data_IF_405415465027
#
_entry.id   IF_405415465027
#
_cell.length_a   1.000
_cell.length_b   1.000
_cell.length_c   1.000
_cell.angle_alpha   90.00
_cell.angle_beta   90.00
_cell.angle_gamma   90.00
#
_symmetry.space_group_name_H-M   'P 1'
#
loop_
_entity.id
_entity.type
_entity.pdbx_description
1 polymer ?
#
# COMPACT_ATOMS: atom_id res chain seq x y z
N UNK A 1 24.37 76.79 -14.75
CA UNK A 1 22.84 76.74 -13.96
C UNK A 1 22.06 75.90 -15.27
N UNK A 2 21.90 74.51 -15.10
CA UNK A 2 20.48 73.63 -15.54
C UNK A 2 20.72 72.44 -14.13
N UNK A 3 20.32 72.04 -13.47
CA UNK A 3 19.92 70.80 -12.43
C UNK A 3 19.10 70.18 -13.13
N UNK A 4 20.14 68.50 -13.03
CA UNK A 4 19.00 67.57 -13.72
C UNK A 4 18.50 66.70 -11.89
N UNK A 5 17.45 66.31 -12.19
CA UNK A 5 16.31 66.04 -10.92
C UNK A 5 16.54 64.48 -11.92
N UNK A 6 16.84 63.85 -10.25
CA UNK A 6 16.85 62.25 -10.49
C UNK A 6 15.83 61.71 -9.92
N UNK A 7 14.42 61.18 -9.87
CA UNK A 7 13.76 60.97 -9.74
C UNK A 7 13.88 59.42 -9.23
N UNK A 8 13.83 58.96 -7.56
CA UNK A 8 14.33 58.00 -7.23
C UNK A 8 12.81 57.54 -7.26
N UNK A 9 12.38 56.24 -8.06
CA UNK A 9 11.20 55.20 -7.73
C UNK A 9 11.27 54.24 -6.72
N UNK A 10 10.76 54.69 -5.73
CA UNK A 10 10.40 53.68 -4.58
C UNK A 10 9.52 52.83 -4.50
N UNK A 11 9.65 51.15 -5.43
CA UNK A 11 8.97 50.13 -5.43
C UNK A 11 8.62 49.94 -3.79
N UNK A 12 7.42 49.77 -3.13
CA UNK A 12 7.45 49.20 -2.19
C UNK A 12 7.61 47.45 -2.11
N UNK A 13 9.15 46.85 -1.44
CA UNK A 13 9.02 45.67 -1.02
C UNK A 13 7.54 45.29 -0.31
N UNK A 14 6.92 44.61 -0.17
CA UNK A 14 5.72 43.79 0.50
C UNK A 14 6.58 43.14 0.92
N UNK A 15 7.17 42.66 1.75
CA UNK A 15 7.70 41.75 2.94
C UNK A 15 6.43 41.18 3.00
N UNK A 16 6.35 40.22 2.45
CA UNK A 16 4.63 39.17 2.94
C UNK A 16 5.77 38.31 4.47
N UNK A 17 5.46 38.53 5.78
CA UNK A 17 6.19 37.68 6.44
C UNK A 17 5.34 36.22 6.37
N UNK A 18 6.71 35.20 5.84
CA UNK A 18 6.14 33.67 6.19
C UNK A 18 5.38 33.38 7.01
N UNK A 19 4.12 33.03 7.15
CA UNK A 19 3.70 32.56 8.16
C UNK A 19 4.36 31.25 8.86
N UNK A 20 4.95 31.28 10.36
CA UNK A 20 5.70 30.20 10.70
C UNK A 20 5.02 29.27 11.81
N UNK A 21 5.41 28.40 12.00
CA UNK A 21 4.59 27.44 13.20
C UNK A 21 6.22 27.20 13.92
N UNK A 22 5.43 27.73 15.68
CA UNK A 22 6.35 27.58 16.62
C UNK A 22 5.60 26.93 17.14
N UNK A 23 6.77 25.12 17.78
CA UNK A 23 5.94 24.07 18.69
C UNK A 23 6.60 24.45 19.89
N UNK A 24 6.53 24.80 21.23
CA UNK A 24 6.44 24.46 22.47
C UNK A 24 6.37 23.24 23.25
N UNK A 25 6.88 22.88 23.65
CA UNK A 25 6.89 21.65 24.94
C UNK A 25 7.39 21.53 26.37
N UNK A 26 6.47 21.90 27.15
CA UNK A 26 6.92 20.97 28.84
C UNK A 26 6.68 20.07 29.68
N UNK A 27 7.50 19.03 29.90
CA UNK A 27 7.76 17.89 30.46
C UNK A 27 8.49 18.30 32.00
N UNK A 28 8.16 19.10 32.92
CA UNK A 28 8.94 19.30 33.81
C UNK A 28 9.61 18.10 34.79
N UNK A 29 8.81 16.77 34.81
CA UNK A 29 9.55 15.65 35.36
C UNK A 29 10.65 15.02 34.41
N UNK A 30 10.69 15.09 33.14
CA UNK A 30 11.37 14.62 32.21
C UNK A 30 12.91 15.01 32.44
N UNK A 31 13.34 14.02 33.69
CA UNK A 31 15.09 15.26 33.95
C UNK A 31 16.07 14.55 33.38
N UNK A 32 15.92 13.27 32.92
CA UNK A 32 16.57 12.49 31.61
C UNK A 32 16.82 13.37 30.14
N UNK A 33 18.16 13.06 29.97
CA UNK A 33 18.73 13.91 28.53
C UNK A 33 17.42 12.80 27.64
N UNK A 34 16.68 13.73 27.17
CA UNK A 34 15.60 13.08 26.39
C UNK A 34 15.61 13.38 24.54
N UNK A 35 15.59 13.16 23.48
CA UNK A 35 14.97 14.08 22.04
C UNK A 35 13.82 13.66 21.74
N UNK A 36 13.15 14.56 21.72
CA UNK A 36 11.80 14.45 20.99
C UNK A 36 12.01 14.45 19.51
N UNK A 37 11.46 13.73 18.40
CA UNK A 37 11.57 13.25 17.27
C UNK A 37 10.16 13.59 16.59
N UNK A 38 10.11 14.45 15.74
CA UNK A 38 8.60 14.87 14.92
C UNK A 38 8.75 14.08 13.47
N UNK A 39 7.49 13.14 13.72
CA UNK A 39 7.35 12.35 12.46
C UNK A 39 6.22 12.69 11.61
N UNK A 40 6.35 12.58 9.90
CA UNK A 40 5.52 12.90 9.15
C UNK A 40 5.05 12.03 8.16
N UNK A 41 4.16 11.72 7.75
CA UNK A 41 3.43 10.29 7.00
C UNK A 41 4.04 10.58 5.42
N UNK A 42 5.12 9.77 5.23
CA UNK A 42 5.37 9.45 3.61
C UNK A 42 4.84 8.48 3.08
N UNK A 43 5.58 7.90 1.32
CA UNK A 43 4.77 6.92 0.86
C UNK A 43 4.65 5.77 1.68
N UNK A 44 5.91 5.57 2.33
CA UNK A 44 6.30 4.37 3.22
C UNK A 44 6.29 4.34 4.62
N UNK A 45 5.23 5.18 5.01
CA UNK A 45 4.92 5.14 5.97
C UNK A 45 5.09 6.57 6.91
N UNK A 46 5.01 6.46 8.58
CA UNK A 46 5.43 7.72 9.45
C UNK A 46 7.20 7.58 9.24
N UNK A 47 7.19 8.83 8.87
CA UNK A 47 9.39 8.93 9.26
C UNK A 47 9.24 10.10 10.08
N UNK A 48 10.28 9.99 10.69
CA UNK A 48 11.36 10.95 11.22
C UNK A 48 11.66 12.31 10.48
N UNK A 49 11.30 13.32 10.19
CA UNK A 49 11.62 14.25 9.57
C UNK A 49 12.29 15.37 10.73
N UNK A 50 12.48 15.82 11.83
CA UNK A 50 12.60 16.65 12.50
C UNK A 50 13.12 15.78 13.74
N UNK A 51 13.93 16.95 14.53
CA UNK A 51 13.87 16.64 16.05
C UNK A 51 14.41 17.93 16.70
N UNK A 52 14.51 17.49 18.04
CA UNK A 52 14.84 18.53 19.04
C UNK A 52 14.95 18.20 20.35
N UNK A 53 16.10 18.58 20.84
CA UNK A 53 16.74 18.19 22.22
C UNK A 53 16.17 18.54 23.37
N UNK A 54 15.33 18.04 24.49
CA UNK A 54 14.85 18.28 25.86
C UNK A 54 15.87 18.73 26.60
N UNK A 55 15.92 19.85 27.04
CA UNK A 55 16.35 20.80 28.10
C UNK A 55 15.75 20.85 28.88
N UNK A 56 16.13 20.89 30.57
CA UNK A 56 15.52 20.97 31.14
C UNK A 56 13.82 20.89 31.31
N UNK A 57 13.66 19.51 30.41
CA UNK A 57 12.33 19.41 30.58
C UNK A 57 11.08 20.25 29.07
N UNK A 58 12.21 21.09 28.65
CA UNK A 58 11.82 21.73 27.54
C UNK A 58 11.89 21.78 25.97
N UNK A 59 10.80 21.60 24.68
CA UNK A 59 11.96 21.90 23.64
C UNK A 59 11.09 22.67 22.71
N UNK A 60 11.62 22.73 21.42
CA UNK A 60 11.15 23.91 20.43
C UNK A 60 11.29 23.22 19.07
N UNK A 61 10.20 23.02 18.54
CA UNK A 61 10.27 23.38 16.87
C UNK A 61 9.93 24.73 16.47
N UNK A 62 10.53 24.62 15.28
CA UNK A 62 10.17 25.71 14.06
C UNK A 62 9.97 25.57 12.88
N UNK A 63 9.54 25.90 12.02
CA UNK A 63 9.12 25.80 10.64
C UNK A 63 7.87 26.07 10.20
N UNK A 64 8.22 26.00 8.67
CA UNK A 64 7.27 26.67 7.37
C UNK A 64 6.05 25.48 7.14
N UNK A 65 5.09 25.84 6.85
CA UNK A 65 3.95 24.71 6.39
C UNK A 65 3.17 25.61 5.20
N UNK A 66 2.93 24.46 4.21
CA UNK A 66 1.94 25.01 2.95
C UNK A 66 0.47 25.01 3.59
N UNK A 67 -0.04 23.82 4.52
CA UNK A 67 -1.09 23.67 5.18
C UNK A 67 -1.23 23.14 6.15
N UNK A 68 -2.04 23.36 7.19
CA UNK A 68 -2.11 22.39 8.58
C UNK A 68 -1.98 20.88 8.08
N UNK A 69 -0.76 20.12 9.11
CA UNK A 69 -0.32 18.84 8.75
C UNK A 69 -0.20 17.96 9.87
N UNK A 70 -0.62 16.65 9.64
CA UNK A 70 -0.96 15.84 11.00
C UNK A 70 1.05 15.26 11.03
N UNK A 71 0.78 15.50 12.43
CA UNK A 71 2.44 14.79 13.08
C UNK A 71 2.18 13.72 14.10
N UNK A 72 3.43 13.40 14.24
CA UNK A 72 3.13 12.48 15.61
C UNK A 72 5.16 12.59 16.30
N UNK A 73 4.13 13.32 17.79
CA UNK A 73 5.46 13.43 17.80
C UNK A 73 6.29 12.45 19.56
N UNK A 74 7.21 12.01 19.31
CA UNK A 74 7.78 10.79 19.88
C UNK A 74 9.22 10.95 20.90
N UNK A 75 8.67 10.93 21.84
CA UNK A 75 10.40 11.45 22.76
C UNK A 75 11.19 9.80 23.03
N UNK A 76 12.30 9.61 22.65
CA UNK A 76 13.33 8.85 22.90
C UNK A 76 14.16 9.06 24.49
N UNK A 77 14.41 8.45 24.69
CA UNK A 77 15.04 8.38 26.22
C UNK A 77 16.47 7.56 25.87
N UNK A 78 17.31 7.92 26.23
CA UNK A 78 18.74 7.52 26.32
C UNK A 78 19.14 6.13 26.51
N UNK A 79 18.29 5.65 27.06
CA UNK A 79 18.07 4.13 27.59
C UNK A 79 16.93 2.99 27.26
N UNK A 80 16.53 3.49 26.46
CA UNK A 80 14.76 3.23 25.90
C UNK A 80 15.07 2.26 24.31
N UNK A 81 15.01 0.68 25.08
CA UNK A 81 14.86 -0.06 23.58
C UNK A 81 13.95 0.25 22.55
N UNK A 82 14.82 0.10 21.07
CA UNK A 82 13.91 0.66 19.82
C UNK A 82 12.43 -0.26 20.16
N UNK A 83 12.21 -0.88 20.58
CA UNK A 83 10.83 -1.48 20.51
C UNK A 83 9.85 -0.51 21.71
N UNK A 84 10.17 -0.20 22.55
CA UNK A 84 9.60 0.18 23.49
C UNK A 84 9.35 1.93 22.99
N UNK A 85 10.33 2.55 22.10
CA UNK A 85 10.82 3.64 22.01
C UNK A 85 8.97 4.50 21.30
N UNK A 86 7.85 3.58 20.97
CA UNK A 86 6.80 3.48 20.34
C UNK A 86 5.93 3.97 21.28
N UNK A 87 5.91 3.73 22.53
CA UNK A 87 4.53 3.84 23.39
C UNK A 87 4.11 5.53 24.05
N UNK A 88 5.61 6.32 24.16
CA UNK A 88 5.29 7.64 24.46
C UNK A 88 4.94 8.76 23.37
N UNK A 89 3.63 8.40 22.74
CA UNK A 89 3.58 9.23 21.31
C UNK A 89 2.00 10.54 21.47
N UNK A 90 2.74 11.26 20.99
CA UNK A 90 1.36 12.10 20.42
C UNK A 90 1.03 12.71 19.37
N UNK A 91 0.52 12.10 18.45
CA UNK A 91 -0.70 12.68 17.14
C UNK A 91 -1.36 14.16 17.54
N UNK A 92 -0.94 14.72 16.66
CA UNK A 92 -1.70 16.14 16.65
C UNK A 92 -1.41 16.59 15.00
N UNK A 93 -2.51 17.81 14.87
CA UNK A 93 -2.18 18.63 13.36
C UNK A 93 -1.31 19.77 13.98
N UNK A 94 -0.39 20.39 13.31
CA UNK A 94 0.51 21.65 13.20
C UNK A 94 -0.08 22.70 12.31
N UNK A 95 0.36 23.96 12.45
CA UNK A 95 0.01 24.94 11.44
C UNK A 95 0.45 26.08 11.86
N UNK A 96 0.58 27.06 10.93
CA UNK A 96 1.73 28.72 11.06
C UNK A 96 1.02 29.12 12.00
N UNK A 97 0.97 28.57 13.56
CA UNK A 97 0.64 29.05 14.81
C UNK A 97 1.88 28.90 15.68
N UNK A 98 1.55 29.70 16.70
CA UNK A 98 2.32 29.19 18.58
C UNK A 98 1.47 27.91 19.14
N UNK A 99 1.81 26.49 18.81
CA UNK A 99 1.59 25.81 19.44
C UNK A 99 2.25 25.69 21.19
N UNK A 100 1.42 25.30 22.08
CA UNK A 100 2.09 24.52 23.24
C UNK A 100 1.76 23.35 23.39
N UNK A 101 2.46 22.25 23.92
CA UNK A 101 2.31 20.94 24.62
C UNK A 101 2.89 21.08 25.95
N UNK A 102 1.81 21.24 27.08
CA UNK A 102 1.42 20.67 28.35
C UNK A 102 1.33 19.41 28.74
N UNK A 103 2.53 18.67 29.67
CA UNK A 103 2.81 17.28 30.07
C UNK A 103 3.46 17.21 31.13
N UNK A 104 2.95 16.70 32.11
CA UNK A 104 3.65 16.16 33.53
C UNK A 104 5.51 15.36 32.93
N UNK A 105 5.07 13.92 32.51
CA UNK A 105 5.57 12.95 32.58
C UNK A 105 5.72 12.45 30.82
N UNK A 106 4.65 12.50 30.29
CA UNK A 106 4.83 11.87 28.78
C UNK A 106 3.63 12.43 28.24
N UNK A 107 4.44 12.60 26.88
CA UNK A 107 3.58 13.38 25.50
C UNK A 107 2.05 12.58 25.53
N UNK A 108 1.97 11.42 25.76
CA UNK A 108 0.88 10.91 25.64
C UNK A 108 -0.48 11.16 25.71
N UNK A 109 -0.24 11.81 27.57
CA UNK A 109 -0.62 12.60 27.93
C UNK A 109 -0.80 14.57 28.42
N UNK A 110 -0.19 14.72 27.10
CA UNK A 110 -0.31 16.20 26.79
C UNK A 110 -0.94 16.76 26.43
N UNK A 111 -1.67 18.08 26.65
CA UNK A 111 -2.17 19.11 26.21
C UNK A 111 -2.58 19.67 25.32
N UNK A 112 -2.89 19.86 24.12
CA UNK A 112 -2.24 20.68 23.08
C UNK A 112 -3.45 22.00 23.26
N UNK A 113 -2.30 22.86 22.65
CA UNK A 113 -3.19 24.46 22.56
C UNK A 113 -2.42 25.45 21.47
N UNK A 114 -3.51 26.12 20.92
CA UNK A 114 -2.78 27.01 19.58
C UNK A 114 -2.75 26.03 18.05
N UNK A 115 -2.88 25.21 18.37
CA UNK A 115 -3.72 24.76 17.07
C UNK A 115 -5.15 24.51 16.76
N UNK A 116 -5.65 25.50 16.09
CA UNK A 116 -7.26 25.26 15.85
C UNK A 116 -7.88 23.97 15.25
N UNK A 117 -7.10 23.40 14.04
CA UNK A 117 -7.25 22.39 13.00
C UNK A 117 -7.21 21.52 14.20
N UNK A 118 -6.31 21.40 15.05
CA UNK A 118 -5.88 19.89 15.77
C UNK A 118 -7.60 20.39 17.10
N UNK A 119 -7.73 21.48 17.57
CA UNK A 119 -9.09 21.21 18.62
C UNK A 119 -10.28 21.19 17.90
N UNK A 120 -10.63 21.45 16.64
CA UNK A 120 -11.54 21.04 15.42
C UNK A 120 -11.79 19.43 15.80
N UNK A 121 -10.59 19.16 15.42
CA UNK A 121 -10.48 17.34 15.21
C UNK A 121 -10.97 16.92 16.21
N UNK A 122 -9.72 17.03 17.18
CA UNK A 122 -10.17 16.11 18.31
C UNK A 122 -11.58 16.56 19.18
N UNK A 123 -12.17 17.71 19.03
CA UNK A 123 -13.75 18.01 19.19
C UNK A 123 -14.86 16.76 18.29
N UNK A 124 -14.81 17.25 17.29
CA UNK A 124 -15.80 15.91 15.81
C UNK A 124 -15.23 14.69 16.74
N UNK A 125 -13.56 14.16 16.77
CA UNK A 125 -13.62 12.35 17.49
C UNK A 125 -13.89 12.75 18.53
N UNK A 126 -13.90 13.08 19.40
CA UNK A 126 -14.40 12.90 21.04
C UNK A 126 -16.01 13.15 20.97
N UNK A 127 -17.02 13.71 19.60
CA UNK A 127 -18.14 13.85 19.57
C UNK A 127 -18.75 12.01 19.03
N UNK A 128 -17.97 11.40 18.46
CA UNK A 128 -17.87 10.30 17.58
C UNK A 128 -17.94 8.83 18.55
N UNK A 129 -16.69 9.63 19.02
CA UNK A 129 -15.88 8.27 20.27
C UNK A 129 -17.07 7.74 20.94
N UNK A 130 -18.16 7.91 21.66
CA UNK A 130 -19.26 6.86 22.11
C UNK A 130 -19.73 5.44 21.12
N UNK A 131 -19.83 5.96 19.88
CA UNK A 131 -20.78 5.25 18.92
C UNK A 131 -19.21 4.01 18.58
N UNK A 132 -17.75 4.20 18.84
CA UNK A 132 -16.80 3.55 18.30
C UNK A 132 -16.49 2.75 19.46
N UNK A 133 -16.92 3.12 20.70
CA UNK A 133 -16.72 2.27 21.86
C UNK A 133 -17.91 1.17 21.49
N UNK A 134 -18.88 1.85 21.51
CA UNK A 134 -20.28 0.67 21.26
C UNK A 134 -19.81 -0.43 20.22
N UNK A 135 -19.61 0.25 19.19
CA UNK A 135 -18.92 -0.84 18.02
C UNK A 135 -18.03 -1.80 18.51
N UNK A 136 -16.77 -1.09 18.92
CA UNK A 136 -15.88 -2.29 19.19
C UNK A 136 -16.40 -3.06 20.67
N UNK A 137 -16.90 -2.76 21.39
CA UNK A 137 -17.97 -3.72 22.58
C UNK A 137 -18.88 -5.09 21.69
N UNK A 138 -20.06 -4.74 20.33
CA UNK A 138 -20.55 -5.15 19.67
C UNK A 138 -19.42 -6.24 19.11
N UNK A 139 -18.10 -6.04 18.60
CA UNK A 139 -17.65 -6.95 17.78
C UNK A 139 -17.01 -7.76 18.67
N UNK A 140 -16.44 -7.69 19.82
CA UNK A 140 -15.85 -8.21 20.62
C UNK A 140 -16.48 -9.72 20.99
N UNK A 141 -18.10 -8.90 21.98
CA UNK A 141 -19.16 -9.57 22.41
C UNK A 141 -19.38 -10.67 21.25
N UNK A 142 -19.73 -10.04 20.34
CA UNK A 142 -20.23 -11.03 19.53
C UNK A 142 -19.56 -11.71 17.76
N UNK A 143 -18.31 -11.30 17.88
CA UNK A 143 -16.98 -11.86 17.31
C UNK A 143 -16.42 -13.11 18.18
N UNK A 144 -16.71 -13.18 19.31
CA UNK A 144 -16.40 -14.39 19.82
C UNK A 144 -16.71 -15.90 19.28
N UNK A 145 -15.23 -16.39 19.14
CA UNK A 145 -15.37 -18.18 19.10
C UNK A 145 -14.35 -19.14 19.78
N UNK A 146 -15.31 -20.46 20.29
CA UNK A 146 -14.76 -20.87 21.03
C UNK A 146 -13.47 -21.64 20.39
N UNK A 147 -12.63 -22.42 21.50
CA UNK A 147 -11.38 -22.94 20.87
C UNK A 147 -11.30 -23.88 19.69
N UNK A 148 -12.77 -24.30 19.14
CA UNK A 148 -12.89 -24.96 18.13
C UNK A 148 -13.07 -24.17 16.78
N UNK A 149 -13.14 -22.99 16.89
CA UNK A 149 -13.75 -21.99 15.79
C UNK A 149 -14.62 -21.59 15.34
N UNK A 150 -15.53 -22.40 16.24
CA UNK A 150 -16.90 -21.67 16.22
C UNK A 150 -17.72 -20.54 16.87
N UNK A 151 -18.70 -19.49 16.00
CA UNK A 151 -18.81 -18.65 17.09
C UNK A 151 -19.95 -18.78 18.44
N UNK A 152 -19.64 -18.22 18.86
CA UNK A 152 -20.31 -17.92 20.87
C UNK A 152 -21.37 -18.19 20.84
N UNK A 153 -21.61 -17.36 19.56
CA UNK A 153 -23.53 -16.43 19.17
C UNK A 153 -24.18 -16.98 18.18
N UNK A 154 -25.16 -17.39 18.30
CA UNK A 154 -25.99 -17.91 16.78
C UNK A 154 -26.12 -16.61 15.91
N UNK A 155 -25.92 -17.29 14.31
CA UNK A 155 -26.28 -16.28 13.21
C UNK A 155 -27.08 -14.97 13.29
N UNK A 156 -28.17 -15.54 14.04
CA UNK A 156 -29.24 -14.52 14.03
C UNK A 156 -29.23 -13.65 14.88
N UNK A 157 -28.83 -14.02 16.47
CA UNK A 157 -27.94 -12.63 17.55
C UNK A 157 -26.87 -11.81 16.75
N UNK A 158 -25.89 -12.61 15.86
CA UNK A 158 -25.22 -11.82 15.26
C UNK A 158 -25.13 -10.60 14.15
N UNK A 159 -26.04 -11.19 13.60
CA UNK A 159 -26.96 -10.43 12.61
C UNK A 159 -27.67 -9.31 13.25
N UNK A 160 -28.20 -9.25 14.02
CA UNK A 160 -28.85 -7.89 14.49
C UNK A 160 -28.04 -7.24 15.32
N UNK A 161 -26.63 -7.57 16.07
CA UNK A 161 -25.29 -6.99 16.25
C UNK A 161 -24.54 -6.16 14.72
N UNK A 162 -24.44 -7.57 14.11
CA UNK A 162 -24.50 -6.61 12.90
C UNK A 162 -25.16 -4.73 12.09
N UNK A 163 -26.83 -5.36 12.90
CA UNK A 163 -27.67 -4.47 11.93
C UNK A 163 -27.40 -3.28 13.15
N UNK A 164 -27.29 -3.51 14.45
CA UNK A 164 -26.95 -2.11 15.54
C UNK A 164 -25.68 -1.73 15.11
N UNK A 165 -24.47 -2.36 14.56
CA UNK A 165 -23.09 -1.87 13.70
C UNK A 165 -23.39 -0.92 12.86
N UNK A 166 -24.28 -1.45 12.27
CA UNK A 166 -24.86 -0.56 10.69
C UNK A 166 -24.96 0.91 10.93
N UNK A 167 -26.16 0.95 11.70
CA UNK A 167 -27.05 1.90 12.37
C UNK A 167 -25.58 2.62 13.10
N UNK A 168 -24.93 2.41 13.77
CA UNK A 168 -24.01 3.03 14.59
C UNK A 168 -22.53 4.04 13.73
N UNK A 169 -22.68 3.30 12.58
CA UNK A 169 -21.79 3.85 11.61
C UNK A 169 -22.18 4.58 10.59
N UNK A 170 -23.62 4.64 10.39
CA UNK A 170 -24.32 5.83 10.01
C UNK A 170 -24.71 6.59 10.57
N UNK A 171 -24.42 6.89 12.42
CA UNK A 171 -24.36 7.58 12.85
C UNK A 171 -23.25 8.72 13.02
N UNK A 172 -22.33 8.04 13.03
CA UNK A 172 -20.87 8.45 12.74
C UNK A 172 -20.86 9.23 11.18
N UNK A 173 -21.14 8.90 10.15
CA UNK A 173 -21.09 9.69 8.64
C UNK A 173 -21.91 10.54 8.89
N UNK A 174 -23.23 9.98 9.30
CA UNK A 174 -24.32 11.42 9.69
C UNK A 174 -23.89 12.68 10.64
N UNK A 175 -22.60 12.22 11.87
CA UNK A 175 -21.75 13.17 12.47
C UNK A 175 -20.69 14.18 12.43
N UNK A 176 -20.29 13.25 10.99
CA UNK A 176 -18.80 13.95 10.10
C UNK A 176 -19.35 14.66 9.12
N UNK A 177 -20.25 14.15 8.40
CA UNK A 177 -21.30 15.61 7.42
C UNK A 177 -21.71 16.82 8.48
N UNK A 178 -22.11 16.80 9.19
CA UNK A 178 -22.59 17.52 10.05
C UNK A 178 -21.32 19.15 10.53
N UNK A 179 -20.18 18.33 10.94
CA UNK A 179 -19.15 18.52 11.28
C UNK A 179 -18.80 19.40 9.79
N UNK A 180 -18.43 18.87 9.14
CA UNK A 180 -18.34 19.42 7.61
C UNK A 180 -18.98 20.68 7.00
N UNK A 181 -20.59 20.71 7.27
CA UNK A 181 -21.57 21.46 6.58
C UNK A 181 -20.81 23.02 7.63
N UNK A 182 -20.69 22.62 8.59
CA UNK A 182 -20.93 23.36 9.75
C UNK A 182 -19.18 24.06 9.69
N UNK A 183 -18.66 23.47 9.45
CA UNK A 183 -16.68 24.11 9.19
C UNK A 183 -16.18 23.96 8.26
N UNK A 184 -17.31 24.67 6.83
CA UNK A 184 -16.64 25.20 5.48
C UNK A 184 -15.70 26.14 5.16
N UNK A 185 -14.97 27.28 6.32
CA UNK A 185 -14.20 27.63 6.65
C UNK A 185 -12.83 27.49 7.26
N UNK A 186 -12.84 26.21 8.16
CA UNK A 186 -12.06 25.67 8.67
C UNK A 186 -11.34 24.29 7.78
N UNK A 187 -9.93 24.38 7.69
CA UNK A 187 -9.08 22.92 7.41
C UNK A 187 -9.30 21.77 7.76
N UNK A 188 -9.91 21.80 9.29
CA UNK A 188 -10.40 20.57 9.76
C UNK A 188 -11.79 20.31 9.13
N UNK A 189 -12.71 21.04 8.67
CA UNK A 189 -13.87 20.73 7.72
C UNK A 189 -13.17 19.97 6.29
N UNK A 190 -12.74 20.69 6.03
CA UNK A 190 -11.93 20.51 4.75
C UNK A 190 -11.25 18.78 4.74
N UNK A 191 -10.18 18.47 5.99
CA UNK A 191 -9.67 17.62 6.08
C UNK A 191 -10.21 15.99 6.61
N UNK A 192 -11.99 16.40 7.19
CA UNK A 192 -12.84 15.73 7.22
C UNK A 192 -13.77 15.18 6.26
N UNK A 193 -14.06 16.39 5.47
CA UNK A 193 -14.38 16.04 4.01
C UNK A 193 -13.91 15.40 3.53
N UNK A 194 -12.52 15.58 2.60
CA UNK A 194 -11.74 14.55 1.90
C UNK A 194 -11.07 13.37 2.90
N UNK A 195 -11.26 12.97 4.08
CA UNK A 195 -10.81 12.09 4.62
C UNK A 195 -12.36 11.08 4.89
N UNK A 196 -13.56 11.47 5.35
CA UNK A 196 -14.36 10.76 5.74
C UNK A 196 -16.11 10.65 5.46
N UNK A 197 -16.34 12.13 4.37
CA UNK A 197 -17.13 12.21 3.64
C UNK A 197 -16.93 11.27 2.22
N UNK A 198 -15.68 11.66 1.85
CA UNK A 198 -15.16 11.01 0.52
C UNK A 198 -14.87 9.33 0.58
N UNK A 199 -15.39 8.18 0.76
CA UNK A 199 -15.03 7.33 1.48
C UNK A 199 -15.00 6.27 -0.11
N UNK A 200 -14.74 5.21 -0.11
CA UNK A 200 -14.43 4.56 -1.84
C UNK A 200 -16.41 4.15 -2.10
N UNK A 201 -17.44 4.97 -1.76
CA UNK A 201 -18.54 4.94 -1.79
C UNK A 201 -19.45 5.92 -2.24
N UNK A 202 -18.85 6.84 -2.31
CA UNK A 202 -19.59 8.80 -2.19
C UNK A 202 -19.80 8.78 -3.62
N UNK A 203 -21.02 9.28 -3.61
CA UNK A 203 -21.45 10.10 -5.10
C UNK A 203 -20.95 11.42 -5.36
N UNK A 204 -20.13 11.22 -5.91
CA UNK A 204 -19.77 12.97 -6.97
C UNK A 204 -20.70 13.74 -6.94
N UNK A 205 -22.30 13.30 -7.24
CA UNK A 205 -22.97 14.23 -7.56
C UNK A 205 -23.92 15.11 -6.16
N UNK A 206 -23.62 14.17 -5.61
CA UNK A 206 -24.07 14.66 -4.38
C UNK A 206 -23.19 15.22 -3.74
N UNK A 207 -21.64 14.65 -3.47
CA UNK A 207 -20.65 15.26 -2.29
C UNK A 207 -19.80 16.84 -3.53
N UNK A 208 -19.85 16.97 -4.53
CA UNK A 208 -19.63 18.06 -5.18
C UNK A 208 -20.12 19.35 -5.13
N UNK A 209 -21.41 19.51 -5.34
CA UNK A 209 -22.12 20.88 -4.52
C UNK A 209 -21.59 20.95 -3.01
N UNK A 210 -21.23 19.82 -2.15
CA UNK A 210 -20.87 21.04 -0.72
C UNK A 210 -19.19 20.61 -0.62
N UNK A 211 -18.61 20.38 -1.57
CA UNK A 211 -17.59 21.08 -1.82
C UNK A 211 -17.31 22.42 -2.47
N UNK A 212 -18.48 22.74 -3.02
CA UNK A 212 -18.17 24.42 -3.76
C UNK A 212 -18.45 24.98 -2.86
N UNK A 213 -19.38 25.12 -1.45
CA UNK A 213 -19.35 25.79 -0.57
C UNK A 213 -18.24 25.67 0.52
N UNK A 214 -17.35 25.32 0.50
CA UNK A 214 -15.84 25.51 1.11
C UNK A 214 -15.09 26.66 0.51
N UNK A 215 -14.77 27.78 1.31
CA UNK A 215 -14.22 28.88 0.97
C UNK A 215 -12.57 28.79 -0.01
N UNK A 216 -12.98 30.05 -0.91
CA UNK A 216 -12.01 30.06 -1.92
C UNK A 216 -10.75 29.68 -1.93
N UNK A 217 -10.05 30.01 -0.46
CA UNK A 217 -9.00 29.78 -0.01
C UNK A 217 -8.44 27.87 0.42
N UNK A 218 -9.52 27.23 1.12
CA UNK A 218 -9.64 25.78 1.16
C UNK A 218 -9.99 25.04 -0.37
N UNK A 219 -10.37 25.74 -1.17
CA UNK A 219 -10.96 24.83 -2.28
C UNK A 219 -9.45 24.94 -3.07
N UNK A 220 -8.45 25.84 -3.12
CA UNK A 220 -7.55 26.59 -3.58
C UNK A 220 -5.95 25.88 -2.95
N UNK A 221 -6.27 25.26 -1.70
CA UNK A 221 -5.43 24.41 -0.75
C UNK A 221 -4.85 23.36 -1.59
N UNK A 222 -3.61 22.65 -1.23
CA UNK A 222 -3.07 21.38 -1.70
C UNK A 222 -4.01 20.09 -1.48
N UNK A 223 -4.70 20.52 -0.17
CA UNK A 223 -6.00 18.95 -0.17
C UNK A 223 -7.11 19.46 -0.36
N UNK A 224 -7.31 20.92 -1.10
CA UNK A 224 -8.37 21.34 -1.79
C UNK A 224 -8.26 20.68 -3.17
N UNK A 225 -6.83 20.54 -3.95
CA UNK A 225 -7.01 19.96 -5.03
C UNK A 225 -6.91 18.36 -5.48
N UNK A 226 -6.37 17.59 -3.97
CA UNK A 226 -6.56 16.21 -3.93
C UNK A 226 -7.74 16.08 -3.64
N UNK A 227 -9.01 16.89 -3.46
CA UNK A 227 -10.34 16.77 -3.17
C UNK A 227 -11.10 16.87 -4.73
N UNK A 228 -10.70 17.41 -5.55
CA UNK A 228 -11.03 17.52 -6.68
C UNK A 228 -10.70 16.39 -7.45
N UNK A 229 -9.48 15.84 -7.44
CA UNK A 229 -9.22 14.93 -8.37
C UNK A 229 -9.94 13.67 -7.60
N UNK A 230 -9.92 13.51 -5.86
CA UNK A 230 -10.57 12.78 -5.72
C UNK A 230 -11.82 12.22 -6.37
N UNK A 231 -12.49 13.77 -6.16
CA UNK A 231 -13.71 13.94 -7.36
C UNK A 231 -14.02 13.76 -8.59
N UNK A 232 -13.33 13.30 -8.90
CA UNK A 232 -12.78 13.28 -10.44
C UNK A 232 -12.70 11.90 -10.61
N UNK A 233 -12.24 11.36 -9.60
CA UNK A 233 -12.33 9.76 -9.80
C UNK A 233 -13.28 9.33 -9.35
N UNK A 234 -14.11 9.60 -8.68
CA UNK A 234 -15.44 9.34 -8.57
C UNK A 234 -16.34 9.38 -9.58
N UNK A 235 -16.30 10.41 -9.92
CA UNK A 235 -17.46 10.20 -11.54
C UNK A 235 -16.82 9.72 -12.53
N UNK A 236 -15.80 9.17 -12.67
CA UNK A 236 -15.18 8.02 -13.60
C UNK A 236 -15.50 6.65 -13.35
N UNK A 237 -15.97 6.12 -11.54
CA UNK A 237 -16.48 5.06 -11.09
C UNK A 237 -18.15 4.96 -10.92
N UNK A 238 -18.90 6.01 -11.34
CA UNK A 238 -20.31 6.03 -11.42
C UNK A 238 -20.50 4.70 -12.32
N UNK A 239 -21.97 4.25 -11.72
CA UNK A 239 -22.37 3.14 -12.54
C UNK A 239 -22.72 3.48 -13.96
N UNK A 240 -22.80 3.18 -15.13
CA UNK A 240 -22.86 3.97 -16.32
C UNK A 240 -22.25 4.55 -16.83
N UNK A 241 -21.15 4.85 -16.31
CA UNK A 241 -19.98 5.89 -17.20
C UNK A 241 -18.70 4.77 -17.56
N UNK A 242 -18.48 5.11 -19.01
CA UNK A 242 -17.33 4.02 -19.22
C UNK A 242 -16.20 4.24 -18.73
N UNK A 243 -15.65 2.53 -18.32
CA UNK A 243 -14.67 2.45 -18.03
C UNK A 243 -13.81 2.80 -18.46
N UNK A 244 -12.25 3.63 -17.99
CA UNK A 244 -11.02 3.98 -18.39
C UNK A 244 -10.63 2.29 -19.12
N UNK A 245 -10.25 3.26 -20.55
CA UNK A 245 -9.92 2.03 -21.35
C UNK A 245 -8.14 1.56 -21.17
N UNK A 246 -7.89 0.72 -21.56
CA UNK A 246 -6.54 0.37 -21.17
C UNK A 246 -5.76 -0.77 -22.21
N UNK A 247 -4.63 -0.57 -22.62
CA UNK A 247 -3.82 -1.59 -23.24
C UNK A 247 -3.05 -2.20 -22.27
N UNK A 248 -3.00 -4.00 -21.90
CA UNK A 248 -1.42 -4.20 -21.09
C UNK A 248 -1.01 -5.63 -21.76
N UNK A 249 -0.67 -6.05 -22.34
CA UNK A 249 0.30 -7.38 -22.94
C UNK A 249 -0.75 -8.34 -21.71
N UNK A 250 -1.49 -9.47 -22.45
CA UNK A 250 -1.80 -10.58 -21.99
C UNK A 250 -0.67 -12.03 -21.84
N UNK A 251 -0.92 -12.58 -20.92
CA UNK A 251 0.13 -13.91 -20.67
C UNK A 251 0.78 -14.36 -21.80
N UNK A 252 0.39 -14.24 -23.19
CA UNK A 252 1.39 -14.41 -24.35
C UNK A 252 1.97 -13.35 -24.99
N UNK A 253 2.42 -11.98 -24.10
CA UNK A 253 2.85 -10.63 -24.37
C UNK A 253 2.03 -10.60 -25.69
N UNK A 254 0.89 -10.62 -25.97
CA UNK A 254 0.27 -10.18 -27.00
C UNK A 254 -0.39 -8.61 -26.54
N UNK A 255 -0.55 -7.57 -27.20
CA UNK A 255 -1.47 -6.15 -26.62
C UNK A 255 -2.69 -6.55 -26.34
N UNK A 256 -3.31 -6.70 -25.34
CA UNK A 256 -5.14 -6.65 -25.06
C UNK A 256 -5.74 -5.03 -24.54
N UNK A 257 -6.29 -4.49 -25.25
CA UNK A 257 -7.47 -3.31 -24.96
C UNK A 257 -8.66 -4.22 -24.78
N UNK A 258 -8.88 -3.31 -23.16
CA UNK A 258 -10.50 -3.51 -22.89
C UNK A 258 -11.37 -3.00 -23.51
N UNK A 259 -11.40 -2.47 -24.63
CA UNK A 259 -12.29 -1.88 -25.56
C UNK A 259 -12.72 -2.66 -26.60
N UNK A 260 -11.58 -3.72 -26.57
CA UNK A 260 -12.24 -5.20 -27.59
C UNK A 260 -12.71 -5.78 -27.56
N UNK A 261 -13.05 -5.85 -25.94
CA UNK A 261 -14.31 -6.41 -25.63
C UNK A 261 -15.64 -6.38 -25.49
N UNK A 262 -15.70 -4.80 -26.03
CA UNK A 262 -17.37 -4.05 -26.49
C UNK A 262 -18.47 -5.14 -27.20
N UNK A 263 -19.53 -5.47 -26.63
CA UNK A 263 -20.61 -5.99 -27.18
C UNK A 263 -20.55 -7.67 -27.54
N UNK A 264 -19.50 -7.54 -25.69
CA UNK A 264 -19.51 -9.12 -25.27
C UNK A 264 -19.81 -9.20 -24.10
N UNK A 265 -20.03 -10.25 -23.61
CA UNK A 265 -20.57 -10.46 -22.05
C UNK A 265 -19.34 -10.83 -21.46
N UNK A 266 -18.53 -9.92 -20.55
CA UNK A 266 -17.46 -10.05 -19.88
C UNK A 266 -17.51 -10.15 -18.31
N UNK A 267 -17.09 -11.33 -17.78
CA UNK A 267 -17.04 -11.59 -16.70
C UNK A 267 -15.63 -11.27 -15.87
N UNK A 268 -15.43 -10.85 -14.98
CA UNK A 268 -14.26 -10.15 -13.89
C UNK A 268 -14.39 -10.67 -12.62
N UNK A 269 -13.85 -11.41 -12.08
CA UNK A 269 -13.71 -11.98 -11.02
C UNK A 269 -12.79 -12.11 -10.02
N UNK A 270 -13.29 -10.77 -8.96
CA UNK A 270 -11.69 -10.88 -7.82
C UNK A 270 -11.82 -11.51 -6.67
N UNK A 271 -11.56 -12.44 -6.61
CA UNK A 271 -11.28 -13.31 -4.93
C UNK A 271 -9.97 -13.38 -4.48
N UNK A 272 -10.28 -13.51 -2.97
CA UNK A 272 -8.72 -13.95 -1.92
C UNK A 272 -9.68 -14.83 -1.25
N UNK A 273 -8.65 -15.72 -1.01
CA UNK A 273 -8.80 -16.92 0.09
C UNK A 273 -9.37 -16.19 1.20
N UNK A 274 -9.26 -15.37 1.58
CA UNK A 274 -9.89 -14.71 3.07
C UNK A 274 -11.27 -14.15 2.99
N UNK A 275 -11.64 -14.01 1.79
CA UNK A 275 -13.09 -13.53 0.98
C UNK A 275 -14.03 -13.89 1.69
N UNK A 276 -14.62 -13.67 2.40
CA UNK A 276 -16.28 -14.40 2.87
C UNK A 276 -17.29 -14.92 1.57
N UNK A 277 -17.39 -13.66 1.06
CA UNK A 277 -18.30 -13.64 -0.19
C UNK A 277 -17.91 -14.61 -1.25
N UNK A 278 -16.59 -14.29 -1.55
CA UNK A 278 -16.05 -15.67 -2.65
C UNK A 278 -15.74 -16.63 -1.83
N UNK A 279 -15.38 -17.23 -0.92
CA UNK A 279 -15.40 -18.30 0.15
C UNK A 279 -17.10 -19.18 -0.25
N UNK A 280 -17.83 -18.75 0.19
CA UNK A 280 -19.10 -18.73 -0.85
C UNK A 280 -19.66 -19.14 -1.65
N UNK A 281 -18.73 -18.93 -2.80
CA UNK A 281 -18.79 -18.48 -4.47
C UNK A 281 -18.31 -19.95 -4.92
N UNK A 282 -17.39 -20.44 -3.78
CA UNK A 282 -16.70 -21.59 -4.43
C UNK A 282 -17.07 -22.97 -4.62
N UNK A 283 -18.24 -23.30 -3.48
CA UNK A 283 -19.15 -24.27 -4.30
C UNK A 283 -19.33 -24.42 -5.79
N UNK A 284 -19.74 -23.33 -6.40
CA UNK A 284 -19.78 -23.06 -7.74
C UNK A 284 -18.70 -23.95 -8.47
N UNK A 285 -17.11 -23.28 -8.60
CA UNK A 285 -16.50 -23.19 -8.54
C UNK A 285 -15.88 -24.77 -8.69
N UNK A 286 -16.18 -25.40 -7.22
CA UNK A 286 -15.73 -26.74 -7.16
C UNK A 286 -17.11 -28.05 -8.31
N UNK A 287 -18.11 -27.21 -8.34
CA UNK A 287 -19.32 -28.15 -9.10
C UNK A 287 -18.55 -28.00 -10.41
N UNK A 288 -18.45 -26.81 -11.12
CA UNK A 288 -17.93 -26.52 -12.92
C UNK A 288 -16.22 -27.35 -12.80
N UNK A 289 -15.31 -27.55 -11.62
CA UNK A 289 -13.66 -28.35 -11.66
C UNK A 289 -14.67 -30.05 -11.63
N UNK A 290 -15.65 -30.35 -11.16
CA UNK A 290 -15.94 -32.04 -11.05
C UNK A 290 -16.28 -32.01 -12.91
N UNK A 291 -17.40 -31.41 -12.79
CA UNK A 291 -17.32 -31.47 -14.36
C UNK A 291 -16.31 -31.57 -15.26
N UNK A 292 -15.10 -31.29 -15.05
CA UNK A 292 -14.08 -30.73 -15.64
C UNK A 292 -13.41 -32.31 -15.73
N UNK A 293 -12.72 -32.65 -14.46
CA UNK A 293 -12.48 -33.58 -14.21
C UNK A 293 -13.29 -35.20 -14.44
N UNK A 294 -14.58 -35.13 -14.45
CA UNK A 294 -15.40 -35.93 -14.97
C UNK A 294 -15.22 -36.37 -16.43
N UNK A 295 -15.03 -35.20 -17.04
CA UNK A 295 -15.04 -35.28 -18.62
C UNK A 295 -13.30 -35.66 -18.56
N UNK A 296 -12.13 -35.25 -18.13
CA UNK A 296 -10.55 -35.34 -18.29
C UNK A 296 -10.66 -37.00 -17.71
N UNK A 297 -11.13 -37.81 -17.03
CA UNK A 297 -10.43 -38.65 -15.97
C UNK A 297 -11.96 -39.95 -15.85
N UNK A 298 -12.98 -39.91 -16.23
CA UNK A 298 -14.20 -40.59 -16.42
C UNK A 298 -15.02 -40.37 -14.81
N UNK A 299 -14.55 -39.85 -13.68
CA UNK A 299 -14.84 -39.75 -12.85
C UNK A 299 -14.55 -38.33 -11.91
N UNK A 300 -15.42 -37.39 -11.26
CA UNK A 300 -16.13 -36.39 -10.49
C UNK A 300 -15.52 -36.33 -8.88
N UNK A 301 -14.60 -37.34 -8.39
CA UNK A 301 -13.62 -37.18 -7.80
C UNK A 301 -12.25 -36.53 -8.33
N UNK A 302 -12.05 -35.13 -7.37
CA UNK A 302 -10.93 -34.81 -7.34
C UNK A 302 -9.65 -35.33 -6.76
N UNK A 303 -8.53 -35.81 -7.28
CA UNK A 303 -7.36 -36.33 -6.17
C UNK A 303 -5.97 -35.18 -7.03
N UNK A 304 -5.24 -35.44 -5.40
CA UNK A 304 -3.72 -34.68 -6.04
C UNK A 304 -2.61 -35.00 -7.64
N UNK A 305 -3.33 -36.36 -7.59
CA UNK A 305 -2.96 -37.05 -8.90
C UNK A 305 -3.43 -36.24 -10.07
N UNK A 306 -4.91 -36.49 -9.97
CA UNK A 306 -5.52 -35.66 -11.13
C UNK A 306 -5.10 -34.07 -11.38
N UNK A 307 -4.85 -33.74 -10.52
CA UNK A 307 -3.76 -31.93 -10.68
C UNK A 307 -3.15 -31.94 -11.11
N UNK A 308 -2.05 -33.47 -10.50
CA UNK A 308 -0.69 -33.13 -11.17
C UNK A 308 -0.26 -33.73 -12.28
N UNK A 309 -1.51 -34.70 -12.89
CA UNK A 309 -1.71 -34.90 -14.04
C UNK A 309 -1.95 -34.04 -15.25
N UNK A 310 -3.38 -32.91 -14.88
CA UNK A 310 -3.69 -32.47 -15.74
C UNK A 310 -2.41 -30.95 -15.92
N UNK A 311 -1.72 -30.66 -14.64
CA UNK A 311 -1.26 -29.50 -14.42
C UNK A 311 0.17 -30.29 -15.36
N UNK A 312 0.73 -31.64 -15.60
CA UNK A 312 1.96 -32.11 -16.03
C UNK A 312 1.42 -31.83 -17.65
N UNK A 313 0.45 -32.35 -17.91
CA UNK A 313 -0.59 -32.38 -19.49
C UNK A 313 -0.23 -31.31 -20.05
N UNK A 314 -0.43 -30.18 -19.18
CA UNK A 314 -0.67 -29.03 -19.35
C UNK A 314 0.35 -28.05 -20.02
N UNK A 315 1.61 -28.49 -18.68
CA UNK A 315 2.86 -27.90 -18.90
C UNK A 315 3.58 -28.20 -20.01
N UNK A 316 3.46 -29.89 -20.68
CA UNK A 316 3.99 -30.38 -22.22
C UNK A 316 2.86 -29.45 -22.91
N UNK A 317 2.25 -28.93 -23.55
CA UNK A 317 1.86 -27.67 -24.52
C UNK A 317 2.69 -26.75 -24.17
N UNK A 318 3.20 -26.48 -23.03
CA UNK A 318 4.02 -24.88 -23.00
C UNK A 318 5.98 -24.97 -23.80
N UNK A 319 5.36 -25.44 -25.08
CA UNK A 319 6.40 -25.69 -26.12
C UNK A 319 7.17 -24.01 -26.48
N UNK A 320 8.31 -24.06 -26.59
CA UNK A 320 9.29 -22.94 -26.80
C UNK A 320 8.78 -22.73 -28.18
N UNK A 321 8.49 -21.25 -28.39
CA UNK A 321 8.59 -20.96 -29.98
C UNK A 321 10.03 -21.20 -31.21
N UNK A 322 9.93 -21.63 -31.99
CA UNK A 322 11.41 -21.57 -32.70
C UNK A 322 12.44 -20.60 -32.58
N UNK A 323 13.24 -20.36 -32.10
CA UNK A 323 14.20 -19.71 -32.35
C UNK A 323 15.00 -19.03 -33.37
N UNK A 324 15.60 -17.94 -33.18
CA UNK A 324 16.55 -17.64 -34.36
C UNK A 324 17.75 -19.03 -34.27
N UNK A 325 18.61 -19.41 -33.70
CA UNK A 325 19.02 -20.21 -33.27
C UNK A 325 18.70 -21.63 -33.92
N UNK A 326 17.55 -22.27 -33.80
CA UNK A 326 17.03 -23.22 -34.25
C UNK A 326 16.65 -23.30 -35.82
N UNK A 327 16.62 -22.25 -36.62
CA UNK A 327 16.49 -21.84 -37.73
C UNK A 327 17.69 -21.65 -38.86
N UNK A 328 18.93 -21.29 -37.41
CA UNK A 328 20.10 -21.08 -37.87
C UNK A 328 20.74 -22.63 -38.28
N UNK A 329 20.44 -23.38 -37.53
CA UNK A 329 20.62 -24.92 -37.07
C UNK A 329 20.22 -25.71 -38.57
N UNK A 330 18.80 -25.53 -39.02
CA UNK A 330 18.58 -25.55 -40.31
C UNK A 330 18.71 -25.25 -41.53
N UNK A 331 19.71 -24.46 -41.33
CA UNK A 331 20.73 -24.21 -42.60
C UNK A 331 20.15 -22.85 -42.76
N UNK A 332 19.40 -21.83 -42.50
CA UNK A 332 18.73 -20.74 -42.91
C UNK A 332 20.32 -19.78 -41.94
N UNK A 333 21.69 -19.78 -42.38
CA UNK A 333 22.56 -19.56 -41.99
C UNK A 333 22.40 -17.69 -41.96
N UNK A 334 21.41 -17.05 -42.14
CA UNK A 334 21.38 -15.58 -41.98
C UNK A 334 20.91 -15.22 -41.03
N UNK A 335 20.15 -16.14 -40.50
CA UNK A 335 19.51 -16.09 -38.96
C UNK A 335 20.14 -15.04 -37.56
N UNK A 336 21.59 -15.26 -37.96
CA UNK A 336 22.54 -15.30 -36.90
C UNK A 336 23.49 -13.62 -37.20
N UNK A 337 23.75 -12.95 -36.79
CA UNK A 337 25.35 -12.06 -37.38
C UNK A 337 26.16 -12.81 -37.16
N UNK A 338 27.08 -12.15 -37.88
CA UNK A 338 28.71 -12.39 -37.33
C UNK A 338 29.25 -12.53 -36.24
N UNK A 339 28.55 -11.48 -35.15
CA UNK A 339 28.62 -11.35 -33.68
C UNK A 339 27.89 -12.79 -33.14
N UNK A 340 26.92 -12.91 -33.55
CA UNK A 340 26.16 -14.21 -32.87
C UNK A 340 27.00 -15.37 -33.49
N UNK A 341 27.54 -15.56 -34.20
CA UNK A 341 28.37 -16.77 -34.59
C UNK A 341 29.81 -16.71 -33.95
N UNK A 342 29.97 -15.63 -33.79
CA UNK A 342 31.67 -15.21 -32.71
C UNK A 342 31.16 -16.13 -31.57
N UNK A 343 30.14 -15.61 -31.16
CA UNK A 343 29.61 -15.64 -29.49
C UNK A 343 29.26 -17.63 -29.62
N UNK A 344 28.68 -17.84 -30.25
CA UNK A 344 28.06 -19.19 -30.33
C UNK A 344 29.74 -19.79 -30.62
N UNK A 345 31.06 -19.41 -31.62
CA UNK A 345 31.93 -20.31 -31.60
C UNK A 345 32.36 -20.15 -30.11
N UNK A 346 32.69 -18.91 -29.16
CA UNK A 346 33.33 -18.85 -28.12
C UNK A 346 32.59 -20.12 -27.32
N UNK A 347 30.96 -19.60 -27.23
CA UNK A 347 30.34 -20.95 -26.24
C UNK A 347 30.98 -22.86 -26.73
N UNK A 348 30.72 -22.57 -27.66
CA UNK A 348 31.03 -24.26 -27.88
C UNK A 348 32.56 -24.47 -27.79
N UNK A 349 33.70 -23.93 -27.79
CA UNK A 349 34.90 -23.63 -27.59
C UNK A 349 35.74 -23.21 -26.02
N UNK A 350 36.24 -21.85 -26.04
CA UNK A 350 37.13 -21.28 -25.01
C UNK A 350 36.44 -21.10 -23.71
N UNK A 351 35.00 -20.72 -23.70
CA UNK A 351 34.03 -20.59 -23.19
C UNK A 351 33.56 -22.23 -22.21
N UNK A 352 33.68 -22.85 -22.67
CA UNK A 352 33.08 -24.62 -22.48
C UNK A 352 31.84 -24.70 -22.08
N UNK A 353 31.22 -23.88 -22.36
CA UNK A 353 29.84 -24.20 -21.54
C UNK A 353 29.03 -25.12 -22.60
N UNK A 354 29.13 -25.48 -23.45
CA UNK A 354 28.45 -26.52 -24.60
C UNK A 354 28.67 -28.05 -24.11
N UNK A 355 30.32 -28.15 -22.70
CA UNK A 355 30.52 -29.58 -22.25
C UNK A 355 29.46 -30.01 -21.42
N UNK A 356 28.31 -28.90 -20.73
CA UNK A 356 27.06 -28.85 -19.58
C UNK A 356 25.99 -28.32 -20.79
N UNK A 357 25.92 -27.34 -21.44
CA UNK A 357 24.67 -27.01 -22.10
C UNK A 357 25.22 -27.58 -23.93
N UNK A 358 23.76 -28.77 -23.76
CA UNK A 358 24.06 -29.07 -25.25
C UNK A 358 22.93 -30.07 -25.75
N UNK A 359 22.50 -30.54 -26.80
CA UNK A 359 21.36 -31.01 -27.22
C UNK A 359 20.46 -30.34 -27.76
N UNK A 360 19.82 -30.29 -27.93
CA UNK A 360 18.21 -29.81 -28.12
C UNK A 360 17.75 -28.44 -27.33
N UNK A 361 18.15 -28.69 -25.63
CA UNK A 361 17.54 -28.46 -25.06
C UNK A 361 18.48 -27.48 -24.47
N UNK A 362 19.86 -27.42 -24.88
CA UNK A 362 21.11 -26.86 -24.19
C UNK A 362 21.22 -27.22 -23.07
N UNK A 363 21.05 -28.48 -22.80
CA UNK A 363 21.67 -29.04 -20.84
C UNK A 363 21.62 -30.61 -21.47
N UNK A 364 23.34 -31.36 -20.72
CA UNK A 364 22.74 -32.67 -20.63
C UNK A 364 22.04 -33.29 -19.74
N UNK A 365 21.60 -32.74 -19.20
CA UNK A 365 20.39 -32.74 -17.76
C UNK A 365 21.00 -33.95 -16.73
N UNK A 366 22.80 -33.18 -16.20
CA UNK A 366 23.36 -33.63 -15.41
C UNK A 366 23.33 -33.03 -14.36
N UNK A 367 24.10 -33.58 -13.12
CA UNK A 367 24.15 -32.71 -11.69
C UNK A 367 25.54 -32.09 -11.81
N UNK A 368 25.89 -30.85 -11.77
CA UNK A 368 27.19 -30.60 -11.81
C UNK A 368 27.65 -28.88 -10.43
N UNK A 369 28.08 -29.37 -9.86
CA UNK A 369 28.98 -28.25 -8.75
C UNK A 369 29.59 -26.71 -9.69
N UNK A 370 29.68 -25.84 -9.51
CA UNK A 370 30.18 -24.78 -10.23
C UNK A 370 30.50 -23.45 -9.31
N UNK A 371 30.69 -23.97 -7.69
CA UNK A 371 31.42 -23.68 -6.60
C UNK A 371 30.07 -22.44 -6.07
N UNK A 372 28.69 -22.58 -6.19
CA UNK A 372 28.30 -21.51 -5.94
C UNK A 372 27.38 -21.67 -4.49
N UNK A 373 27.56 -23.09 -3.88
CA UNK A 373 27.33 -23.87 -2.74
C UNK A 373 27.10 -22.84 -1.16
N UNK A 374 27.54 -21.89 -1.31
CA UNK A 374 27.53 -20.61 0.07
C UNK A 374 27.58 -21.66 1.16
N UNK A 375 28.61 -22.78 1.47
CA UNK A 375 28.58 -24.04 2.37
C UNK A 375 29.10 -22.94 3.86
N UNK A 376 28.07 -23.04 4.36
CA UNK A 376 28.26 -22.66 6.25
C UNK A 376 27.94 -20.86 5.39
N UNK A 377 27.39 -20.41 5.22
CA UNK A 377 27.35 -18.94 4.98
C UNK A 377 25.80 -18.89 4.59
N UNK A 378 25.16 -17.50 4.98
CA UNK A 378 23.52 -16.84 5.04
C UNK A 378 23.32 -17.72 3.23
N UNK A 379 22.21 -18.23 3.09
CA UNK A 379 21.67 -18.70 1.91
C UNK A 379 22.40 -20.34 1.96
N UNK A 380 23.18 -21.17 2.06
CA UNK A 380 23.68 -22.10 1.71
C UNK A 380 22.15 -23.03 1.48
N UNK A 381 22.68 -23.99 0.37
CA UNK A 381 21.92 -25.05 -0.45
C UNK A 381 23.03 -26.13 -0.94
N UNK A 382 22.99 -27.04 -0.38
CA UNK A 382 23.57 -28.13 -0.63
C UNK A 382 23.18 -29.10 -2.41
N UNK A 383 22.26 -28.45 -3.01
CA UNK A 383 22.04 -28.99 -4.06
C UNK A 383 21.29 -29.99 -3.69
N UNK A 384 22.04 -31.11 -4.79
CA UNK A 384 21.60 -32.82 -4.98
C UNK A 384 21.90 -33.78 -3.45
N UNK A 385 22.64 -33.16 -3.08
CA UNK A 385 23.01 -34.09 -1.40
C UNK A 385 21.65 -33.76 -0.89
N UNK A 386 21.04 -32.48 -0.85
CA UNK A 386 19.84 -32.58 0.30
C UNK A 386 18.66 -33.79 -0.40
N UNK A 387 18.76 -34.29 -1.01
CA UNK A 387 18.50 -35.49 -1.76
C UNK A 387 19.41 -36.95 -1.79
N UNK A 388 20.28 -37.12 -2.25
CA UNK A 388 21.11 -38.01 -2.50
C UNK A 388 21.23 -38.80 -0.76
N UNK A 389 22.08 -37.92 -0.02
CA UNK A 389 22.86 -37.79 1.04
C UNK A 389 24.50 -38.23 0.88
N UNK A 390 24.70 -38.24 -0.80
CA UNK A 390 26.17 -38.84 -1.18
C UNK A 390 26.80 -37.20 -1.01
N UNK A 391 28.15 -37.37 -0.27
CA UNK A 391 29.22 -36.14 0.00
C UNK A 391 29.43 -35.56 -1.59
N UNK A 392 29.51 -36.36 -2.45
CA UNK A 392 30.19 -36.38 -3.74
C UNK A 392 29.30 -34.97 -4.56
N UNK A 393 27.67 -35.59 -3.99
CA UNK A 393 26.84 -34.44 -4.48
C UNK A 393 26.84 -33.24 -3.75
N UNK A 394 27.38 -32.85 -3.44
CA UNK A 394 27.30 -31.47 -2.47
C UNK A 394 27.70 -30.04 -3.42
N UNK A 395 27.12 -29.48 -3.08
CA UNK A 395 26.30 -28.39 -4.50
C UNK A 395 26.51 -28.30 -5.99
N UNK A 396 26.65 -29.94 -6.14
CA UNK A 396 25.80 -30.05 -7.13
C UNK A 396 24.15 -29.73 -7.97
N UNK A 397 23.78 -29.11 -8.83
CA UNK A 397 22.49 -28.38 -9.75
C UNK A 397 22.46 -29.46 -10.79
N UNK A 398 21.16 -29.41 -11.42
CA UNK A 398 21.09 -29.93 -12.85
C UNK A 398 21.15 -28.96 -13.45
N UNK A 399 22.16 -28.94 -14.64
CA UNK A 399 22.19 -28.01 -15.73
C UNK A 399 20.61 -27.68 -16.22
N UNK A 400 20.52 -26.14 -15.86
CA UNK A 400 19.02 -25.95 -16.49
C UNK A 400 19.45 -25.74 -18.24
N UNK A 401 18.09 -25.60 -19.04
CA UNK A 401 18.20 -25.35 -20.40
C UNK A 401 18.54 -23.96 -20.28
N UNK A 402 19.08 -23.77 -21.29
CA UNK A 402 19.47 -21.95 -21.61
C UNK A 402 18.46 -21.53 -22.76
#
# INVERSE_FOLDING_TARGET
MKKTFLLFLLLPVMAAAQKTYTITGKLPQLKEPATVYMATLKAEGWKETDSAVITNGAFQFKGALSEPTQVILRVKRKNTPEARYRQDQLGLFIENSNITLTATDSLKKATVSGSVTDREINKMEASVKPYLTTIMKLQDDFGEKTKEGTFVHPVEIRKKAGDSVQKLVKMIRDTKRSFVETHLNSYAGLHTFNMYVLDSKFDPAVEEPLFNRFSATLKSSPLGAKTVEKLEIGKRRQTGSKATDFTQNDLNNKPFTLSSLRGKYVLVDFWASWCVPCRAENPNVVKAYKELVKNAYGTDKITFDHVAKALASFQRTLTSRRSRFDRFLDGEYKQLTDKEIEGLHLFRNKARCINCHNGQYFTDEQFHNIGLTYYKRKYEDLGRYNITKDPNDVGKFRTPSL
#
